data_IF_524060920374
#
_entry.id   IF_524060920374
#
_cell.length_a   1.000
_cell.length_b   1.000
_cell.length_c   1.000
_cell.angle_alpha   90.00
_cell.angle_beta   90.00
_cell.angle_gamma   90.00
#
_symmetry.space_group_name_H-M   'P 1'
#
loop_
_entity.id
_entity.type
_entity.pdbx_description
1 polymer ?
#
# COMPACT_ATOMS: atom_id res chain seq x y z
N UNK A 1 3.36 20.89 -7.34
CA UNK A 1 2.95 20.15 -6.35
C UNK A 1 3.29 19.02 -7.81
N UNK A 2 4.13 17.98 -7.48
CA UNK A 2 3.77 17.25 -8.65
C UNK A 2 3.17 15.76 -8.03
N UNK A 3 2.52 15.42 -8.41
CA UNK A 3 1.25 14.40 -8.19
C UNK A 3 0.65 13.67 -8.75
N UNK A 4 0.84 12.45 -8.83
CA UNK A 4 0.20 11.31 -9.51
C UNK A 4 -0.29 10.69 -9.22
N UNK A 5 -1.10 9.55 -9.83
CA UNK A 5 -1.98 8.56 -9.48
C UNK A 5 -1.65 7.51 -9.97
N UNK A 6 -1.50 5.93 -9.79
CA UNK A 6 -1.73 5.00 -10.47
C UNK A 6 -3.04 3.88 -9.86
N UNK A 7 -3.64 3.34 -11.17
CA UNK A 7 -4.19 2.09 -10.74
C UNK A 7 -4.07 0.84 -11.89
N UNK A 8 -3.86 0.21 -11.56
CA UNK A 8 -3.84 -1.21 -12.56
C UNK A 8 -4.51 -2.60 -12.14
N UNK A 9 -5.02 -3.34 -12.88
CA UNK A 9 -6.02 -4.57 -12.36
C UNK A 9 -4.88 -5.32 -13.50
N UNK A 10 -3.97 -6.77 -13.20
CA UNK A 10 -3.84 -7.46 -13.68
C UNK A 10 -4.83 -8.72 -14.45
N UNK A 11 -4.70 -9.97 -15.24
CA UNK A 11 -5.70 -10.43 -16.00
C UNK A 11 -5.81 -12.14 -14.14
N UNK A 12 -4.86 -11.64 -13.67
CA UNK A 12 -4.60 -13.16 -12.85
C UNK A 12 -5.28 -12.64 -11.50
N UNK A 13 -5.74 -11.37 -11.22
CA UNK A 13 -6.69 -10.79 -10.21
C UNK A 13 -5.52 -10.24 -9.18
N UNK A 14 -4.72 -9.61 -9.42
CA UNK A 14 -4.07 -8.32 -8.54
C UNK A 14 -4.90 -6.92 -8.81
N UNK A 15 -4.97 -6.41 -8.16
CA UNK A 15 -5.08 -5.12 -8.59
C UNK A 15 -3.88 -4.42 -7.43
N UNK A 16 -3.97 -2.92 -7.76
CA UNK A 16 -2.44 -2.13 -6.86
C UNK A 16 -3.28 -0.73 -7.29
N UNK A 17 -2.89 -0.02 -6.13
CA UNK A 17 -2.67 1.47 -6.35
C UNK A 17 -2.07 2.07 -5.56
N UNK A 18 -1.86 3.35 -6.19
CA UNK A 18 -0.37 4.09 -5.84
C UNK A 18 -0.74 5.60 -6.43
N UNK A 19 -0.11 6.32 -5.13
CA UNK A 19 -0.20 7.90 -5.11
C UNK A 19 1.38 8.07 -5.04
N UNK A 20 1.53 8.91 -5.62
CA UNK A 20 2.92 10.10 -5.22
C UNK A 20 3.08 11.78 -5.13
N UNK A 21 3.15 12.07 -4.33
CA UNK A 21 3.70 14.19 -3.98
C UNK A 21 5.24 13.63 -3.66
N UNK A 22 5.92 14.89 -4.26
CA UNK A 22 7.18 15.84 -3.68
C UNK A 22 6.56 16.31 -2.36
N UNK A 23 6.91 16.35 -1.26
CA UNK A 23 7.47 16.94 0.00
C UNK A 23 7.91 18.06 -0.37
N UNK A 24 8.05 19.05 0.31
CA UNK A 24 9.06 20.08 0.82
C UNK A 24 9.44 20.91 -0.96
N UNK A 25 8.60 20.86 -1.24
CA UNK A 25 9.12 20.90 -3.10
C UNK A 25 9.53 22.40 -3.14
N UNK A 26 11.19 23.07 -3.87
CA UNK A 26 11.16 24.06 -3.71
C UNK A 26 12.46 24.55 -2.48
N UNK A 27 12.67 23.26 -1.74
CA UNK A 27 13.62 23.20 -0.35
C UNK A 27 14.55 21.94 -0.47
N UNK A 28 15.84 22.07 -1.20
CA UNK A 28 16.37 21.33 -1.68
C UNK A 28 16.86 20.46 -0.53
N UNK A 29 17.01 20.97 0.31
CA UNK A 29 17.62 20.10 1.66
C UNK A 29 16.53 19.21 2.15
N UNK A 30 14.82 19.63 2.19
CA UNK A 30 14.08 18.77 2.62
C UNK A 30 12.96 17.90 1.74
N UNK A 31 13.45 18.38 0.59
CA UNK A 31 12.63 17.73 -0.82
C UNK A 31 13.02 16.44 -0.47
N UNK A 32 11.15 15.68 -0.70
CA UNK A 32 11.25 13.97 -0.53
C UNK A 32 10.23 13.92 -1.63
N UNK A 33 10.02 12.87 -2.54
CA UNK A 33 9.34 11.87 -3.14
C UNK A 33 9.01 10.98 -1.68
N UNK A 34 7.17 11.21 -2.07
CA UNK A 34 6.47 10.33 -0.78
C UNK A 34 5.30 9.61 -1.75
N UNK A 35 5.30 8.45 -1.78
CA UNK A 35 4.23 7.39 -2.23
C UNK A 35 3.60 6.67 -1.53
N UNK A 36 2.62 6.13 -1.35
CA UNK A 36 1.88 5.50 -0.69
C UNK A 36 0.94 4.81 -1.65
N UNK A 37 0.73 3.62 -1.00
CA UNK A 37 -0.48 3.17 -1.70
C UNK A 37 -0.73 1.15 -1.27
N UNK A 38 -1.52 0.76 -2.04
CA UNK A 38 -2.03 -0.78 -2.04
C UNK A 38 -1.72 -1.77 -2.93
N UNK A 39 -1.25 -2.80 -2.63
CA UNK A 39 -1.48 -4.00 -3.73
C UNK A 39 -2.47 -5.46 -3.06
N UNK A 40 -3.22 -6.18 -3.20
CA UNK A 40 -3.89 -7.00 -2.86
C UNK A 40 -3.88 -8.30 -4.19
N UNK A 41 -3.53 -9.54 -3.60
CA UNK A 41 -3.48 -10.85 -4.42
C UNK A 41 -4.16 -12.04 -3.66
N UNK A 42 -4.80 -13.14 -4.66
CA UNK A 42 -4.85 -14.04 -4.27
C UNK A 42 -3.83 -15.08 -3.88
N UNK A 43 -3.10 -15.58 -3.01
CA UNK A 43 -2.29 -16.44 -2.75
C UNK A 43 -2.63 -18.10 -3.05
N UNK A 44 -1.64 -19.06 -3.82
CA UNK A 44 -1.90 -19.94 -3.87
C UNK A 44 -3.27 -20.92 -3.31
N UNK A 45 -3.09 -20.70 -1.74
CA UNK A 45 -3.81 -21.11 -0.68
C UNK A 45 -5.37 -20.74 -0.71
N UNK A 46 -5.67 -19.83 -1.52
CA UNK A 46 -7.00 -19.23 -1.97
C UNK A 46 -7.22 -17.87 -0.51
N UNK A 47 -6.46 -17.56 -0.64
CA UNK A 47 -6.45 -16.16 0.69
C UNK A 47 -6.14 -15.11 0.23
N UNK A 48 -6.58 -14.31 0.32
CA UNK A 48 -6.65 -12.61 -0.27
C UNK A 48 -5.64 -12.42 0.37
N UNK A 49 -4.61 -11.64 0.13
CA UNK A 49 -3.87 -11.18 1.07
C UNK A 49 -3.91 -9.21 0.57
N UNK A 50 -3.72 -8.74 1.18
CA UNK A 50 -3.72 -7.00 0.90
C UNK A 50 -2.66 -6.33 2.09
N UNK A 51 -1.99 -5.62 0.80
CA UNK A 51 -0.75 -4.91 1.79
C UNK A 51 -1.51 -2.91 1.61
N UNK A 52 -0.80 -2.38 2.58
CA UNK A 52 -0.84 -1.00 2.80
C UNK A 52 0.63 -0.71 2.86
N UNK A 53 0.96 0.63 2.28
CA UNK A 53 2.70 1.09 2.90
C UNK A 53 2.54 2.40 2.19
N UNK A 54 3.45 3.23 2.96
CA UNK A 54 3.82 4.07 2.64
C UNK A 54 5.52 4.42 2.54
N UNK A 55 5.81 4.56 1.45
CA UNK A 55 7.34 5.34 0.87
C UNK A 55 7.81 6.36 1.30
N UNK A 56 8.57 7.04 1.51
CA UNK A 56 9.46 8.41 1.76
C UNK A 56 10.91 8.19 2.24
N UNK A 57 11.54 9.10 2.53
CA UNK A 57 12.47 9.20 3.04
C UNK A 57 13.23 8.12 4.14
N UNK A 58 12.66 7.43 4.63
CA UNK A 58 13.02 6.65 5.83
C UNK A 58 12.43 5.12 4.95
N UNK A 59 12.15 4.77 3.35
CA UNK A 59 12.15 3.49 3.00
C UNK A 59 10.71 3.00 3.12
N UNK A 60 10.98 2.10 2.63
CA UNK A 60 9.28 1.17 2.56
C UNK A 60 8.50 1.01 3.70
N UNK A 61 7.91 0.94 4.26
CA UNK A 61 6.71 0.87 5.71
C UNK A 61 5.70 0.54 5.45
N UNK A 62 5.26 -1.07 5.79
CA UNK A 62 4.23 -1.95 5.46
C UNK A 62 3.29 -1.29 6.52
N UNK A 63 2.01 -1.20 6.57
CA UNK A 63 1.19 -1.03 7.44
C UNK A 63 0.56 -1.99 7.58
N UNK A 64 0.48 -2.77 8.71
CA UNK A 64 -0.40 -4.02 9.44
C UNK A 64 -1.67 -3.94 8.97
N UNK A 65 -2.37 -4.48 8.44
CA UNK A 65 -3.63 -4.46 8.08
C UNK A 65 -4.07 -5.59 9.29
N UNK A 66 -4.39 -5.60 10.47
CA UNK A 66 -4.99 -6.62 11.69
C UNK A 66 -6.37 -6.95 10.89
N UNK A 67 -6.19 -8.03 10.27
CA UNK A 67 -7.44 -9.22 10.00
C UNK A 67 -8.04 -9.65 11.28
N UNK A 68 -9.01 -9.06 11.51
CA UNK A 68 -9.76 -9.38 12.48
C UNK A 68 -10.42 -10.49 12.34
N UNK A 69 -10.35 -11.37 11.53
CA UNK A 69 -11.39 -12.65 10.37
C UNK A 69 -10.97 -13.60 11.88
N UNK A 70 -10.10 -13.79 13.03
CA UNK A 70 -9.82 -15.25 13.26
C UNK A 70 -10.00 -14.66 14.72
N UNK A 71 -10.12 -13.66 15.49
CA UNK A 71 -11.17 -13.83 16.70
C UNK A 71 -12.78 -13.83 16.98
N UNK A 72 -13.36 -15.01 16.24
CA UNK A 72 -15.05 -15.25 15.93
C UNK A 72 -15.11 -16.37 16.58
N UNK A 73 -14.25 -17.42 16.37
CA UNK A 73 -14.73 -19.04 16.94
C UNK A 73 -14.44 -19.04 18.28
N UNK A 74 -15.55 -18.31 18.93
CA UNK A 74 -15.90 -18.51 20.15
C UNK A 74 -16.83 -20.56 20.03
N UNK A 75 -16.17 -21.42 20.56
CA UNK A 75 -16.84 -23.14 20.83
C UNK A 75 -17.71 -22.32 21.53
N UNK A 76 -18.93 -22.48 20.97
CA UNK A 76 -20.56 -22.86 21.73
C UNK A 76 -20.92 -24.23 21.11
#
# INVERSE_FOLDING_TARGET
>A
MDLWTLFYKTANGITAEESGQVKNAGNEELEAMVAQGSYSYTSPEGVLVQMQYIADENGFQPIKNLDYSTRGKRIQ
#
